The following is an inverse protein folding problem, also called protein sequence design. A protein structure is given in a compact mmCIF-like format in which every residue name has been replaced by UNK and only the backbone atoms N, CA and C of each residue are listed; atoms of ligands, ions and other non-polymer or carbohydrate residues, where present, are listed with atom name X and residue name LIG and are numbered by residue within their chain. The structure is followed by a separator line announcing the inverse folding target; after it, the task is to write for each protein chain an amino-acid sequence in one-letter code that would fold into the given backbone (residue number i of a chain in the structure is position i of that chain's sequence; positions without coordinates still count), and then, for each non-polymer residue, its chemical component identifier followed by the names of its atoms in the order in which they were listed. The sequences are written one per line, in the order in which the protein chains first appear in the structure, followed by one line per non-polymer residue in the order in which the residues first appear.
data_IF_968611605832
#
_entry.id   IF_968611605832
#
_cell.length_a   1.000
_cell.length_b   1.000
_cell.length_c   1.000
_cell.angle_alpha   90.00
_cell.angle_beta   90.00
_cell.angle_gamma   90.00
#
_symmetry.space_group_name_H-M   'P 1'
#
loop_
_entity.id
_entity.type
_entity.pdbx_description
1 polymer ?
#
# COMPACT_ATOMS: atom_id res chain seq x y z
N UNK A 1 -20.21 -2.72 -13.45
CA UNK A 1 -18.49 -2.05 -12.91
C UNK A 1 -18.04 -1.71 -13.61
N UNK A 2 -16.86 -0.54 -14.32
CA UNK A 2 -15.93 0.17 -15.56
C UNK A 2 -14.58 -0.07 -14.32
N UNK A 3 -14.14 -1.09 -14.23
CA UNK A 3 -12.73 -1.01 -13.71
C UNK A 3 -11.54 0.05 -14.71
N UNK A 4 -11.28 1.39 -14.31
CA UNK A 4 -10.27 1.44 -14.83
C UNK A 4 -9.24 0.80 -14.67
N UNK A 5 -7.86 0.13 -15.92
CA UNK A 5 -7.40 -0.23 -15.18
C UNK A 5 -5.54 0.52 -14.90
N UNK A 6 -4.56 0.33 -14.25
CA UNK A 6 -3.87 1.44 -13.55
C UNK A 6 -2.86 0.93 -14.83
N UNK A 7 -2.16 1.83 -16.06
CA UNK A 7 -1.57 2.14 -16.47
C UNK A 7 0.04 3.12 -15.95
N UNK A 8 1.03 2.70 -16.16
CA UNK A 8 2.54 3.34 -15.96
C UNK A 8 1.75 4.67 -16.67
N UNK A 9 2.79 5.68 -15.64
CA UNK A 9 2.85 7.12 -16.12
C UNK A 9 1.05 7.50 -16.21
N UNK A 10 0.09 7.25 -16.00
CA UNK A 10 -1.06 7.94 -15.63
C UNK A 10 -1.20 7.93 -14.13
N UNK A 11 -2.04 9.13 -14.03
CA UNK A 11 -2.42 9.65 -12.48
C UNK A 11 -3.45 8.26 -12.04
N UNK A 12 -2.91 7.92 -10.62
CA UNK A 12 -3.21 6.67 -10.08
C UNK A 12 -4.93 7.07 -9.27
N UNK A 13 -5.86 6.95 -9.58
CA UNK A 13 -7.11 7.25 -9.42
C UNK A 13 -7.17 7.38 -7.47
N UNK A 14 -7.62 8.57 -7.33
CA UNK A 14 -7.90 8.32 -5.35
C UNK A 14 -8.38 7.30 -4.65
N UNK A 15 -7.84 6.56 -3.74
CA UNK A 15 -7.95 5.99 -3.16
C UNK A 15 -7.69 6.70 -1.15
N UNK A 16 -9.15 6.57 -1.11
CA UNK A 16 -9.50 6.37 0.30
C UNK A 16 -10.25 5.02 1.38
N UNK A 17 -9.33 4.61 2.28
CA UNK A 17 -9.50 3.11 2.89
C UNK A 17 -9.33 3.27 4.33
N UNK A 18 -10.51 2.73 4.99
CA UNK A 18 -10.36 2.67 6.40
C UNK A 18 -9.05 2.15 7.28
N UNK A 19 -8.76 2.47 8.41
CA UNK A 19 -7.30 1.66 9.09
C UNK A 19 -7.72 1.08 10.10
N UNK A 20 -6.66 0.38 10.29
CA UNK A 20 -6.93 -1.07 11.33
C UNK A 20 -6.44 0.12 12.84
N UNK A 21 -7.20 0.16 13.30
CA UNK A 21 -7.53 0.76 14.53
C UNK A 21 -7.99 2.05 14.45
N UNK A 22 -9.16 2.15 13.38
CA UNK A 22 -9.82 3.75 12.99
C UNK A 22 -9.11 4.76 12.40
N UNK A 23 -10.21 5.64 11.72
CA UNK A 23 -9.43 6.63 10.94
C UNK A 23 -9.37 6.12 9.28
N UNK A 24 -9.11 6.71 8.65
CA UNK A 24 -9.05 6.85 7.50
C UNK A 24 -7.69 7.50 6.64
N UNK A 25 -6.92 6.60 5.85
CA UNK A 25 -6.10 6.33 4.48
C UNK A 25 -6.04 7.31 3.74
N UNK A 26 -5.69 8.28 2.83
CA UNK A 26 -6.18 8.89 1.56
C UNK A 26 -4.60 9.21 0.71
N UNK A 27 -4.70 8.42 -0.16
CA UNK A 27 -3.60 8.57 -1.43
C UNK A 27 -3.48 9.82 -1.48
N UNK A 28 -4.49 11.10 -1.92
CA UNK A 28 -3.83 12.30 -2.37
C UNK A 28 -3.47 13.16 -0.88
N UNK A 29 -3.59 12.47 0.23
CA UNK A 29 -2.60 13.31 1.87
C UNK A 29 -1.02 12.42 1.64
N UNK A 30 -0.54 11.63 0.71
CA UNK A 30 0.85 11.09 1.43
C UNK A 30 1.87 11.96 0.37
N UNK A 31 2.36 12.56 0.75
CA UNK A 31 4.02 13.33 0.28
C UNK A 31 5.16 12.24 0.47
N UNK A 32 5.75 11.42 0.16
CA UNK A 32 6.63 10.67 0.01
C UNK A 32 7.85 11.20 -1.03
N UNK A 33 9.03 11.17 -0.81
CA UNK A 33 10.04 11.89 -1.53
C UNK A 33 9.97 11.67 -2.86
N UNK A 34 9.78 10.15 -2.84
CA UNK A 34 9.68 9.25 -4.63
C UNK A 34 8.52 9.25 -4.53
N UNK A 35 7.86 8.34 -3.97
CA UNK A 35 7.02 7.83 -4.51
C UNK A 35 6.23 6.99 -3.31
N UNK A 36 4.64 6.78 -3.10
CA UNK A 36 4.11 5.43 -2.07
C UNK A 36 3.72 4.21 -3.19
N UNK A 37 4.97 3.02 -1.76
CA UNK A 37 4.13 1.40 -2.00
C UNK A 37 3.04 1.32 -1.59
N UNK A 38 2.21 1.06 -2.45
CA UNK A 38 0.98 -0.03 -1.84
C UNK A 38 1.28 -1.24 -2.27
N UNK A 39 0.75 -2.11 -1.08
CA UNK A 39 0.98 -3.62 -1.60
C UNK A 39 -0.37 -4.02 -1.28
N UNK A 40 -1.06 -4.09 -2.48
CA UNK A 40 -2.87 -5.05 -2.02
C UNK A 40 -2.37 -6.77 -1.83
N UNK A 41 -2.66 -6.93 -0.44
CA UNK A 41 -2.42 -8.71 -0.39
C UNK A 41 -3.86 -9.51 0.06
N UNK A 42 -3.98 -10.44 -0.09
CA UNK A 42 -5.16 -11.35 0.11
C UNK A 42 -5.91 -11.36 1.23
N UNK A 43 -5.69 -11.01 2.28
CA UNK A 43 -5.45 -10.96 3.52
C UNK A 43 -5.64 -11.81 4.49
N UNK A 44 -5.75 -12.07 6.35
CA UNK A 44 -5.32 -12.38 7.51
C UNK A 44 -4.41 -13.88 7.15
N UNK A 45 -5.40 -14.42 6.53
CA UNK A 45 -5.56 -15.96 6.65
C UNK A 45 -4.44 -16.60 5.69
N UNK A 46 -3.81 -15.65 4.68
CA UNK A 46 -3.12 -15.81 3.22
C UNK A 46 -1.96 -16.57 3.99
N UNK A 47 -1.50 -17.99 4.29
CA UNK A 47 -0.06 -17.99 4.84
C UNK A 47 0.52 -17.69 3.93
N UNK A 48 1.01 -17.48 2.66
CA UNK A 48 1.97 -16.74 1.79
C UNK A 48 1.53 -15.10 2.07
N UNK A 49 0.66 -14.60 1.52
CA UNK A 49 0.83 -13.33 2.41
C UNK A 49 1.32 -12.53 3.89
N UNK A 50 1.41 -13.86 4.84
CA UNK A 50 1.97 -13.72 6.10
C UNK A 50 3.70 -13.92 5.82
N UNK A 51 4.08 -14.84 5.18
CA UNK A 51 5.68 -14.74 4.59
C UNK A 51 5.91 -13.37 3.82
N UNK A 52 5.37 -12.86 2.73
CA UNK A 52 5.57 -11.62 1.94
C UNK A 52 5.55 -10.77 3.01
N UNK A 53 4.43 -10.21 4.16
CA UNK A 53 4.83 -9.04 4.22
C UNK A 53 5.80 -9.61 5.63
N UNK A 54 6.00 -10.77 5.97
CA UNK A 54 7.43 -10.40 7.25
C UNK A 54 8.45 -10.28 6.04
N UNK A 55 8.89 -10.44 5.26
CA UNK A 55 9.73 -10.07 4.27
C UNK A 55 9.93 -8.77 4.07
N UNK A 56 8.55 -7.93 3.71
CA UNK A 56 8.59 -6.80 3.17
C UNK A 56 8.63 -5.80 4.37
N UNK A 57 8.22 -6.52 6.07
CA UNK A 57 9.00 -5.49 7.36
C UNK A 57 10.34 -5.28 7.48
N UNK A 58 10.95 -6.09 7.34
CA UNK A 58 12.49 -6.46 7.14
C UNK A 58 13.33 -5.29 6.62
N UNK A 59 12.34 -5.03 5.09
CA UNK A 59 13.10 -3.58 4.27
C UNK A 59 11.88 -2.26 4.51
N UNK A 60 11.14 -2.41 5.15
CA UNK A 60 10.59 -1.03 5.17
C UNK A 60 11.52 -0.01 5.64
N UNK A 61 12.70 -0.34 6.47
CA UNK A 61 13.61 1.15 6.88
C UNK A 61 14.22 1.74 5.72
N UNK A 62 14.42 0.26 4.98
CA UNK A 62 15.44 0.08 3.80
C UNK A 62 14.44 0.93 2.62
N UNK A 63 13.33 1.01 2.59
CA UNK A 63 12.28 2.07 1.37
C UNK A 63 12.11 3.43 1.88
N UNK A 64 11.74 3.38 3.32
CA UNK A 64 11.95 5.04 3.90
C UNK A 64 13.37 5.73 3.62
N UNK A 65 14.61 4.88 3.82
CA UNK A 65 15.75 5.72 3.64
C UNK A 65 15.93 6.14 2.31
N UNK A 66 15.06 5.70 1.31
CA UNK A 66 15.08 6.18 -0.41
C UNK A 66 13.89 6.44 -0.60
N UNK A 67 12.86 7.72 0.82
CA UNK A 67 11.87 8.32 0.71
C UNK A 67 10.63 7.47 -0.38
N UNK A 68 10.57 6.45 0.38
CA UNK A 68 9.67 5.55 -0.04
C UNK A 68 8.89 5.45 1.10
N UNK A 69 7.67 5.40 0.80
CA UNK A 69 6.72 5.46 2.32
C UNK A 69 5.60 4.13 1.46
N UNK A 70 5.51 2.98 2.73
CA UNK A 70 4.90 1.80 2.51
C UNK A 70 4.12 1.74 2.85
N UNK A 71 2.54 1.34 2.38
CA UNK A 71 1.21 1.32 2.71
C UNK A 71 0.80 -0.29 2.18
N UNK A 72 0.22 -1.05 2.99
CA UNK A 72 -0.30 -2.65 2.87
C UNK A 72 -1.75 -2.28 2.97
N UNK A 73 -2.72 -2.90 2.26
CA UNK A 73 -4.04 -2.72 1.88
C UNK A 73 -4.43 -4.33 1.87
N UNK A 74 -5.81 -5.14 2.86
CA UNK A 74 -6.00 -6.02 2.50
C UNK A 74 -7.96 -5.76 2.06
N UNK A 75 -8.59 -6.91 1.92
CA UNK A 75 -10.31 -6.80 1.70
C UNK A 75 -10.57 -7.79 3.01
N UNK A 76 -9.90 -7.60 4.00
CA UNK A 76 -10.36 -8.29 5.32
C UNK A 76 -11.35 -6.99 5.80
#
# INVERSE_FOLDING_TARGET
MTQIPLIPRQVVPDLTVPLVGGGHWTLANQTPDQFTLIVVYRGLHCPICSHYLADLKRKVDNFQSRGVDVFVLSSD
#
